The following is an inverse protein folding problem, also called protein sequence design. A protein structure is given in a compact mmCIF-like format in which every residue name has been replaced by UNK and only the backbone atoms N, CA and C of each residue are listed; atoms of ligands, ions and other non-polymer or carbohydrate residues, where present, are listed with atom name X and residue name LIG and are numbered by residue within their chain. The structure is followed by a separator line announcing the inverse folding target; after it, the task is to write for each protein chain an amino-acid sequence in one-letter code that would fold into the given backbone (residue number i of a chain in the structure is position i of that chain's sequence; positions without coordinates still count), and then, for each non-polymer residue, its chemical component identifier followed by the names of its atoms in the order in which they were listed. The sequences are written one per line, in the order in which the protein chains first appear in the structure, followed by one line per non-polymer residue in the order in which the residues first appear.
data_IF_343700596235
#
_entry.id   IF_343700596235
#
_cell.length_a   1.000
_cell.length_b   1.000
_cell.length_c   1.000
_cell.angle_alpha   90.00
_cell.angle_beta   90.00
_cell.angle_gamma   90.00
#
_symmetry.space_group_name_H-M   'P 1'
#
loop_
_entity.id
_entity.type
_entity.pdbx_description
1 polymer ?
#
# COMPACT_ATOMS: atom_id res chain seq x y z
N UNK A 1 -23.01 -1.05 -1.38
CA UNK A 1 -22.85 0.07 -1.48
C UNK A 1 -22.90 1.04 -0.31
N UNK A 2 -22.26 1.72 0.67
CA UNK A 2 -22.52 2.41 1.80
C UNK A 2 -23.40 3.58 1.21
N UNK A 3 -24.44 3.89 1.91
CA UNK A 3 -25.54 5.17 1.87
C UNK A 3 -24.53 5.76 3.45
N UNK A 4 -24.09 6.89 3.48
CA UNK A 4 -23.75 7.95 4.10
C UNK A 4 -24.61 9.04 4.48
N UNK A 5 -25.70 8.52 5.76
CA UNK A 5 -26.20 9.95 5.80
C UNK A 5 -25.48 11.06 6.92
N UNK A 6 -25.35 12.63 6.63
CA UNK A 6 -24.81 13.32 7.53
C UNK A 6 -26.31 13.76 7.89
N UNK A 7 -26.20 13.84 9.47
CA UNK A 7 -27.36 14.01 9.93
C UNK A 7 -27.13 15.66 11.03
N UNK A 8 -28.03 16.42 11.39
CA UNK A 8 -27.12 17.26 12.31
C UNK A 8 -27.98 17.26 13.26
N UNK A 9 -27.01 17.21 14.57
CA UNK A 9 -27.68 16.80 16.02
C UNK A 9 -27.25 17.77 17.17
N UNK A 10 -27.88 19.54 16.92
CA UNK A 10 -27.47 20.15 17.54
C UNK A 10 -26.37 21.15 17.03
N UNK A 11 -25.35 21.27 17.38
CA UNK A 11 -24.14 21.69 16.71
C UNK A 11 -23.31 20.81 15.83
N UNK A 12 -23.18 19.53 16.27
CA UNK A 12 -22.45 18.69 15.57
C UNK A 12 -22.80 17.67 14.47
N UNK A 13 -21.81 17.68 13.07
CA UNK A 13 -22.28 16.79 12.12
C UNK A 13 -21.77 15.20 12.26
N UNK A 14 -23.07 14.47 12.57
CA UNK A 14 -23.07 13.15 12.58
C UNK A 14 -22.72 12.15 11.68
N UNK A 15 -21.85 11.60 11.19
CA UNK A 15 -21.66 10.79 9.92
C UNK A 15 -22.25 9.21 9.97
N UNK A 16 -23.50 9.04 9.44
CA UNK A 16 -24.21 7.65 9.85
C UNK A 16 -23.67 6.73 8.95
N UNK A 17 -23.22 5.67 8.74
CA UNK A 17 -23.03 4.71 7.63
C UNK A 17 -23.73 3.78 7.66
N UNK A 18 -24.73 3.63 6.80
CA UNK A 18 -25.72 2.48 7.12
C UNK A 18 -25.28 1.45 5.68
N UNK A 19 -25.19 0.12 6.08
CA UNK A 19 -24.35 -0.64 4.95
C UNK A 19 -25.84 -1.51 4.74
N UNK A 20 -26.45 -1.95 3.15
CA UNK A 20 -27.10 -2.21 2.73
C UNK A 20 -27.24 -4.11 2.82
N UNK A 21 -26.19 -4.57 3.23
CA UNK A 21 -25.47 -5.77 3.52
C UNK A 21 -25.60 -6.18 5.15
N UNK A 22 -25.69 -7.48 5.37
CA UNK A 22 -25.18 -7.66 6.61
C UNK A 22 -23.47 -7.98 6.62
N UNK A 23 -23.29 -7.17 7.74
CA UNK A 23 -21.50 -7.03 8.02
C UNK A 23 -21.24 -8.66 8.20
N UNK A 24 -20.44 -9.07 7.27
CA UNK A 24 -19.47 -10.28 7.32
C UNK A 24 -18.57 -10.29 7.85
N UNK A 25 -17.82 -10.84 8.21
CA UNK A 25 -16.25 -10.74 9.57
C UNK A 25 -15.23 -10.17 8.15
N UNK A 26 -14.95 -9.97 7.22
CA UNK A 26 -14.21 -8.93 6.53
C UNK A 26 -14.86 -7.59 5.37
N UNK A 27 -15.54 -7.07 6.56
CA UNK A 27 -16.24 -5.89 6.10
C UNK A 27 -14.79 -4.82 5.56
N UNK A 28 -14.12 -5.00 6.79
CA UNK A 28 -12.88 -3.66 7.11
C UNK A 28 -11.86 -4.07 5.94
N UNK A 29 -11.59 -5.27 5.48
CA UNK A 29 -10.93 -5.59 4.41
C UNK A 29 -11.44 -5.41 3.40
N UNK A 30 -12.96 -5.38 3.07
CA UNK A 30 -13.64 -5.11 1.98
C UNK A 30 -13.59 -3.06 1.92
N UNK A 31 -13.86 -2.96 3.20
CA UNK A 31 -13.61 -1.41 2.75
C UNK A 31 -12.35 -0.72 2.45
N UNK A 32 -11.29 -1.41 2.89
CA UNK A 32 -9.27 -1.12 2.97
C UNK A 32 -9.30 -1.37 1.02
N UNK A 33 -10.17 -2.54 0.88
CA UNK A 33 -9.67 -2.80 -0.60
C UNK A 33 -10.16 -1.63 -1.50
N UNK A 34 -11.65 -1.21 -1.69
CA UNK A 34 -12.42 -0.44 -2.12
C UNK A 34 -11.29 1.16 -1.79
N UNK A 35 -10.87 1.14 -0.69
CA UNK A 35 -9.97 2.64 -0.68
C UNK A 35 -9.16 2.44 -1.62
N UNK A 36 -8.29 1.76 -1.48
CA UNK A 36 -7.37 1.10 -2.21
C UNK A 36 -7.59 1.53 -3.70
N UNK A 37 -8.37 0.70 -4.42
CA UNK A 37 -8.88 0.54 -5.84
C UNK A 37 -9.41 2.17 -5.75
N UNK A 38 -9.63 3.02 -5.05
CA UNK A 38 -10.59 4.26 -5.29
C UNK A 38 -9.06 5.38 -5.42
N UNK A 39 -8.27 4.86 -4.86
CA UNK A 39 -7.13 5.72 -5.26
C UNK A 39 -5.89 5.85 -6.21
N UNK A 40 -5.91 4.03 -6.59
CA UNK A 40 -5.21 3.59 -7.23
C UNK A 40 -5.47 3.31 -8.70
N UNK A 41 -6.46 3.22 -9.16
CA UNK A 41 -7.10 3.11 -10.30
C UNK A 41 -7.49 4.73 -11.03
N UNK A 42 -6.80 4.72 -12.40
CA UNK A 42 -7.56 5.58 -13.37
C UNK A 42 -8.99 5.67 -13.51
N UNK A 43 -9.98 6.13 -13.51
CA UNK A 43 -11.56 6.23 -14.40
C UNK A 43 -12.05 5.36 -13.37
N UNK A 44 -11.77 4.39 -12.42
CA UNK A 44 -12.87 3.71 -11.56
C UNK A 44 -13.06 2.16 -12.46
N UNK A 45 -12.30 1.86 -13.50
CA UNK A 45 -12.27 0.28 -14.61
C UNK A 45 -12.71 -0.48 -13.76
N UNK A 46 -12.79 -0.64 -12.10
CA UNK A 46 -12.97 -2.08 -11.59
C UNK A 46 -14.61 -1.52 -11.28
N UNK A 47 -15.27 -0.77 -11.07
CA UNK A 47 -16.65 -0.45 -11.02
C UNK A 47 -17.57 -0.93 -12.11
N UNK A 48 -17.58 -1.14 -13.07
CA UNK A 48 -18.26 -1.06 -14.10
C UNK A 48 -18.49 -2.20 -14.63
N UNK A 49 -17.28 -3.48 -14.17
CA UNK A 49 -17.46 -5.04 -14.38
C UNK A 49 -17.88 -4.98 -13.13
N UNK A 50 -17.92 -5.05 -12.17
CA UNK A 50 -18.35 -5.09 -10.27
C UNK A 50 -20.54 -4.24 -10.56
N UNK A 51 -20.29 -3.61 -11.17
CA UNK A 51 -22.26 -3.32 -11.28
C UNK A 51 -22.42 -4.22 -12.31
N UNK A 52 -21.82 -4.75 -13.08
CA UNK A 52 -22.40 -5.77 -14.38
C UNK A 52 -22.80 -7.08 -13.61
N UNK A 53 -21.67 -7.20 -12.54
CA UNK A 53 -21.69 -8.82 -11.83
C UNK A 53 -22.88 -8.33 -10.68
N UNK A 54 -23.02 -7.27 -10.48
CA UNK A 54 -24.42 -6.96 -8.96
C UNK A 54 -25.46 -7.06 -9.73
N UNK A 55 -25.54 -6.68 -10.91
CA UNK A 55 -26.82 -6.76 -11.34
C UNK A 55 -27.32 -8.33 -12.02
N UNK A 56 -26.04 -8.79 -12.27
CA UNK A 56 -26.73 -10.03 -12.93
C UNK A 56 -26.88 -11.00 -11.65
N UNK A 57 -26.03 -11.07 -10.52
CA UNK A 57 -26.14 -11.66 -9.41
C UNK A 57 -26.02 -10.92 -8.11
N UNK A 58 -26.66 -10.92 -7.38
CA UNK A 58 -26.92 -10.23 -6.39
C UNK A 58 -25.96 -10.78 -5.33
N UNK A 59 -25.25 -10.63 -4.54
CA UNK A 59 -24.06 -10.79 -3.64
C UNK A 59 -24.94 -10.77 -2.60
N UNK A 60 -24.69 -12.05 -1.35
CA UNK A 60 -25.46 -12.00 -0.03
C UNK A 60 -24.68 -11.47 1.12
N UNK A 61 -22.82 -11.48 0.86
CA UNK A 61 -22.20 -11.26 1.46
C UNK A 61 -20.93 -10.32 1.45
N UNK A 62 -20.12 -9.67 2.73
CA UNK A 62 -18.84 -8.55 2.14
C UNK A 62 -18.00 -10.03 1.75
N UNK A 63 -17.72 -11.05 2.10
CA UNK A 63 -16.97 -11.75 1.63
C UNK A 63 -16.63 -12.39 -0.05
N UNK A 64 -18.06 -11.93 -0.48
CA UNK A 64 -18.43 -12.70 -1.79
C UNK A 64 -18.14 -11.18 -2.32
N UNK A 65 -18.39 -9.87 -2.35
CA UNK A 65 -18.45 -8.50 -2.68
C UNK A 65 -16.38 -8.25 -2.51
N UNK A 66 -16.01 -9.11 -1.61
CA UNK A 66 -14.58 -8.94 -1.97
C UNK A 66 -13.73 -9.80 -2.84
N UNK A 67 -13.99 -11.15 -2.95
CA UNK A 67 -13.31 -11.72 -3.65
C UNK A 67 -14.00 -11.26 -4.96
N UNK A 68 -15.20 -10.83 -5.39
CA UNK A 68 -15.33 -10.38 -6.73
C UNK A 68 -14.38 -9.14 -7.23
N UNK A 69 -14.68 -8.09 -6.14
CA UNK A 69 -13.18 -7.29 -6.75
C UNK A 69 -11.82 -7.47 -6.75
N UNK A 70 -11.34 -8.22 -6.08
CA UNK A 70 -10.42 -9.31 -6.24
C UNK A 70 -10.30 -9.84 -7.59
N UNK A 71 -11.02 -10.32 -7.86
CA UNK A 71 -11.09 -11.06 -9.39
C UNK A 71 -10.76 -9.59 -10.55
N UNK A 72 -11.74 -9.02 -10.46
CA UNK A 72 -11.72 -7.57 -11.13
C UNK A 72 -10.41 -7.16 -11.52
N UNK A 73 -9.92 -6.67 -10.14
CA UNK A 73 -8.95 -5.98 -10.07
C UNK A 73 -7.55 -7.08 -10.59
N UNK A 74 -7.50 -8.54 -10.61
CA UNK A 74 -6.50 -9.29 -10.91
C UNK A 74 -6.63 -9.31 -12.66
N UNK A 75 -7.45 -9.08 -12.76
CA UNK A 75 -7.60 -8.78 -14.46
C UNK A 75 -7.44 -7.87 -15.08
N UNK A 76 -7.47 -6.53 -14.28
CA UNK A 76 -7.05 -5.67 -15.10
C UNK A 76 -5.61 -5.25 -14.83
N UNK A 77 -5.01 -5.68 -13.49
CA UNK A 77 -3.67 -5.48 -13.48
C UNK A 77 -3.13 -6.90 -13.06
N UNK A 78 -2.47 -7.62 -14.14
CA UNK A 78 -1.79 -8.97 -13.98
C UNK A 78 -0.63 -8.68 -13.01
N UNK A 79 0.20 -9.63 -12.25
CA UNK A 79 1.65 -9.54 -11.73
C UNK A 79 2.24 -9.57 -12.66
N UNK A 80 3.19 -8.57 -12.31
CA UNK A 80 4.77 -8.52 -13.20
C UNK A 80 5.87 -9.64 -13.38
N UNK A 81 5.78 -10.27 -14.50
CA UNK A 81 6.40 -11.24 -14.35
C UNK A 81 7.78 -11.67 -13.90
N UNK A 82 8.76 -10.42 -13.51
CA UNK A 82 9.57 -10.21 -12.85
C UNK A 82 9.91 -9.01 -12.53
N UNK A 83 10.72 -8.63 -11.30
CA UNK A 83 11.39 -7.72 -10.47
C UNK A 83 11.58 -6.41 -11.29
N UNK A 84 12.16 -6.66 -12.36
CA UNK A 84 12.60 -5.51 -13.56
C UNK A 84 11.36 -4.84 -13.77
N UNK A 85 10.49 -5.25 -13.99
CA UNK A 85 9.18 -4.45 -14.38
C UNK A 85 9.02 -3.89 -13.55
N UNK A 86 9.13 -3.48 -12.35
CA UNK A 86 8.69 -2.71 -10.82
C UNK A 86 10.00 -1.75 -10.80
N UNK A 87 10.93 -2.02 -11.05
CA UNK A 87 11.83 -0.73 -11.08
C UNK A 87 11.46 0.55 -12.06
N UNK A 88 12.35 1.73 -11.16
CA UNK A 88 12.34 3.00 -11.27
C UNK A 88 11.91 3.35 -12.73
N UNK A 89 10.87 4.33 -13.16
CA UNK A 89 10.71 4.34 -14.34
C UNK A 89 9.45 3.24 -15.40
N UNK A 90 9.93 2.49 -15.01
CA UNK A 90 8.99 1.09 -15.71
C UNK A 90 7.37 0.70 -14.58
N UNK A 91 7.72 0.69 -13.17
CA UNK A 91 6.79 0.37 -12.08
C UNK A 91 5.52 1.60 -12.68
N UNK A 92 4.68 0.37 -12.48
CA UNK A 92 2.90 0.95 -12.10
C UNK A 92 3.07 1.66 -10.74
N UNK A 93 2.69 2.89 -10.50
CA UNK A 93 2.47 2.81 -8.87
C UNK A 93 0.68 1.87 -8.13
N UNK A 94 0.09 1.55 -8.87
CA UNK A 94 -0.57 0.33 -8.70
C UNK A 94 -0.46 -0.49 -7.54
N UNK A 95 0.90 -1.12 -8.45
CA UNK A 95 1.67 -2.54 -7.11
C UNK A 95 1.97 -2.03 -5.92
N UNK A 96 2.31 -0.58 -6.04
CA UNK A 96 3.31 0.09 -4.26
C UNK A 96 1.22 0.14 -3.12
N UNK A 97 0.23 0.35 -3.78
CA UNK A 97 -0.93 0.66 -3.29
C UNK A 97 -1.39 -1.22 -3.01
N UNK A 98 -1.60 -1.85 -3.99
CA UNK A 98 -1.80 -3.28 -3.98
C UNK A 98 -0.78 -4.15 -2.47
N UNK A 99 0.19 -3.68 -2.96
CA UNK A 99 1.71 -4.14 -1.62
C UNK A 99 1.34 -4.12 -0.53
N UNK A 100 0.88 -2.22 -0.43
CA UNK A 100 0.80 -1.81 0.86
C UNK A 100 -0.69 -2.39 1.61
N UNK A 101 -2.30 -2.45 0.44
CA UNK A 101 -2.63 -3.81 0.86
C UNK A 101 -2.63 -4.98 1.67
N UNK A 102 -1.60 -5.60 0.98
CA UNK A 102 -1.90 -7.00 1.50
C UNK A 102 -0.68 -7.11 2.60
N UNK A 103 -0.22 -6.16 2.57
CA UNK A 103 0.51 -5.83 4.09
C UNK A 103 -0.11 -5.83 4.81
N UNK A 104 -1.06 -4.97 5.32
CA UNK A 104 -2.56 -4.22 5.94
C UNK A 104 -3.23 -6.16 6.30
N UNK A 105 -3.84 -6.17 4.92
CA UNK A 105 -4.25 -7.17 5.67
C UNK A 105 -3.72 -8.72 6.03
N UNK A 106 -2.04 -8.90 6.07
CA UNK A 106 -1.82 -9.88 6.62
C UNK A 106 -0.46 -9.86 7.56
N UNK A 107 -0.99 -8.33 8.24
CA UNK A 107 0.09 -7.73 9.28
C UNK A 107 0.59 -8.56 10.13
N UNK A 108 -0.41 -9.72 10.52
CA UNK A 108 0.03 -10.74 11.90
C UNK A 108 0.92 -11.31 10.85
N UNK A 109 1.41 -11.57 9.71
CA UNK A 109 2.10 -12.74 9.03
C UNK A 109 3.55 -11.85 8.77
N UNK A 110 3.85 -10.31 8.66
CA UNK A 110 4.72 -9.37 7.97
C UNK A 110 5.29 -8.83 8.94
N UNK A 111 4.42 -8.30 10.37
CA UNK A 111 5.31 -7.64 11.52
C UNK A 111 5.63 -8.54 12.81
N UNK A 112 6.50 -8.24 13.78
CA UNK A 112 6.78 -9.12 14.82
C UNK A 112 5.98 -8.51 15.47
N UNK A 113 5.98 -7.51 15.88
CA UNK A 113 5.29 -6.55 17.28
C UNK A 113 4.18 -6.24 17.36
N UNK A 114 3.06 -6.07 18.77
CA UNK A 114 2.24 -5.76 18.27
C UNK A 114 1.44 -4.52 18.08
N UNK A 115 3.03 -3.93 18.55
CA UNK A 115 2.61 -2.27 18.36
C UNK A 115 3.01 -1.66 16.75
N UNK A 116 3.78 -3.00 15.90
CA UNK A 116 3.54 -2.49 14.26
C UNK A 116 2.57 -2.79 13.86
N UNK A 117 1.72 -3.63 14.32
CA UNK A 117 0.92 -4.47 13.42
C UNK A 117 -0.49 -3.02 14.31
N UNK A 118 -0.32 -2.49 15.15
CA UNK A 118 -1.41 -1.45 15.34
C UNK A 118 -1.19 -0.44 14.60
N UNK A 119 -0.19 -0.11 14.23
CA UNK A 119 0.62 1.18 13.56
C UNK A 119 -0.07 0.64 11.90
N UNK A 120 0.17 -0.09 11.38
CA UNK A 120 -0.32 -0.71 10.48
C UNK A 120 -1.85 -0.81 10.13
N UNK A 121 -2.58 -1.35 11.68
CA UNK A 121 -3.98 -1.77 11.30
C UNK A 121 -4.45 0.15 11.11
N UNK A 122 -4.21 1.11 11.94
CA UNK A 122 -4.35 2.63 11.62
C UNK A 122 -4.07 3.00 10.34
N UNK A 123 -3.54 2.65 9.24
CA UNK A 123 -3.38 3.17 8.16
C UNK A 123 -4.58 3.12 6.97
N UNK A 124 -4.34 4.50 6.30
CA UNK A 124 -5.51 4.95 5.45
C UNK A 124 -4.77 5.22 4.40
N UNK A 125 -5.31 4.37 3.00
CA UNK A 125 -4.90 4.83 1.73
C UNK A 125 -5.34 6.13 1.37
N UNK A 126 -4.24 6.43 0.72
CA UNK A 126 -4.25 8.32 -0.03
C UNK A 126 -3.47 8.00 -1.42
N UNK A 127 -3.94 9.47 -2.13
CA UNK A 127 -3.77 9.52 -3.62
C UNK A 127 -2.06 10.01 -3.54
N UNK A 128 -2.02 9.05 -2.93
CA UNK A 128 0.21 9.32 -3.09
C UNK A 128 0.78 9.31 -4.98
N UNK A 129 1.17 9.60 -5.29
CA UNK A 129 1.96 10.46 -6.59
C UNK A 129 2.98 10.36 -6.73
N UNK A 130 3.87 9.87 -5.89
CA UNK A 130 5.68 10.05 -5.88
C UNK A 130 6.37 8.70 -5.60
N UNK A 131 7.08 8.59 -6.27
CA UNK A 131 7.76 6.76 -6.31
C UNK A 131 8.98 7.61 -5.57
N UNK A 132 9.30 7.29 -4.49
CA UNK A 132 10.25 8.02 -3.68
C UNK A 132 11.57 6.42 -3.80
N UNK A 133 13.30 6.99 -3.52
CA UNK A 133 14.12 5.83 -3.59
C UNK A 133 14.71 6.43 -2.65
N UNK A 134 14.50 5.47 -1.64
CA UNK A 134 14.69 5.31 0.05
C UNK A 134 16.37 5.66 -0.05
N UNK A 135 17.07 4.77 -0.90
CA UNK A 135 18.71 5.31 -0.55
C UNK A 135 18.45 6.20 -2.11
N UNK A 136 18.73 7.39 -1.93
CA UNK A 136 18.75 8.60 -3.01
C UNK A 136 19.61 8.73 -4.26
N UNK A 137 18.88 8.39 -5.51
CA UNK A 137 19.50 8.74 -6.56
C UNK A 137 20.99 9.55 -6.77
N UNK A 138 21.04 10.62 -6.38
CA UNK A 138 22.00 11.89 -6.57
C UNK A 138 22.59 11.90 -4.67
N UNK A 139 23.64 10.87 -5.02
CA UNK A 139 24.82 11.08 -3.85
C UNK A 139 26.25 11.26 -4.66
N UNK A 140 26.86 12.62 -4.02
CA UNK A 140 27.96 13.05 -4.65
C UNK A 140 28.90 11.84 -4.70
N UNK A 141 29.60 12.07 -5.89
CA UNK A 141 30.39 10.95 -7.09
C UNK A 141 31.14 9.68 -6.00
N UNK A 142 30.61 9.47 -4.65
CA UNK A 142 30.95 8.39 -3.91
C UNK A 142 29.69 7.33 -3.76
N UNK A 143 28.80 7.03 -4.56
CA UNK A 143 27.58 6.05 -3.73
C UNK A 143 28.54 4.79 -4.13
N UNK A 144 28.22 4.41 -3.15
CA UNK A 144 28.54 2.63 -3.24
C UNK A 144 27.78 1.45 -4.25
N UNK A 145 26.03 2.26 -3.92
CA UNK A 145 25.17 1.73 -4.94
C UNK A 145 25.25 1.62 -6.61
N UNK A 146 24.86 0.48 -6.91
CA UNK A 146 24.80 0.41 -8.25
C UNK A 146 23.57 0.82 -8.63
N UNK A 147 23.54 1.76 -9.76
CA UNK A 147 22.51 1.98 -10.87
C UNK A 147 21.25 1.09 -10.40
N UNK A 148 21.33 -0.15 -11.09
CA UNK A 148 20.16 -0.84 -10.87
C UNK A 148 19.52 -1.18 -9.48
N UNK A 149 20.73 -1.54 -8.49
CA UNK A 149 20.07 -1.65 -6.89
C UNK A 149 19.86 -0.43 -6.78
N UNK A 150 19.95 1.13 -6.66
CA UNK A 150 19.32 2.58 -6.72
C UNK A 150 17.67 2.14 -7.20
N UNK A 151 17.15 1.74 -8.29
CA UNK A 151 16.36 1.97 -9.21
C UNK A 151 15.28 0.76 -8.76
N UNK A 152 15.97 -0.22 -7.93
CA UNK A 152 15.54 -1.49 -7.80
C UNK A 152 14.09 -1.49 -7.11
N UNK A 153 13.01 -2.09 -7.34
CA UNK A 153 11.67 -1.55 -6.03
C UNK A 153 11.99 -2.22 -4.88
N UNK A 154 12.57 -2.59 -4.56
CA UNK A 154 13.07 -2.67 -3.21
C UNK A 154 13.76 -1.39 -2.46
N UNK A 155 14.45 -0.80 -3.42
CA UNK A 155 14.72 0.90 -2.85
C UNK A 155 13.52 1.90 -3.04
N UNK A 156 12.66 1.26 -3.40
CA UNK A 156 11.49 2.35 -4.11
C UNK A 156 10.47 2.00 -3.06
N UNK A 157 9.41 3.91 -2.86
CA UNK A 157 7.91 3.59 -2.34
C UNK A 157 7.53 4.44 -2.26
N UNK A 158 5.86 4.54 -2.68
CA UNK A 158 4.61 5.35 -3.15
C UNK A 158 4.78 6.65 -1.82
N UNK A 159 4.97 7.88 -1.98
CA UNK A 159 4.56 8.67 -0.78
C UNK A 159 3.48 9.65 -1.38
N UNK A 160 3.36 10.77 -0.40
CA UNK A 160 2.49 11.86 -1.61
C UNK A 160 3.64 12.84 -1.94
N UNK A 161 2.54 13.75 -2.48
CA UNK A 161 3.76 14.54 -3.21
C UNK A 161 4.26 16.08 -2.57
N UNK A 162 3.23 15.99 -1.31
CA UNK A 162 4.01 17.35 -0.32
C UNK A 162 5.28 16.66 0.52
N UNK A 163 5.12 15.34 0.64
CA UNK A 163 6.37 14.30 1.43
C UNK A 163 7.23 14.07 0.73
N UNK A 164 7.31 14.18 -0.66
CA UNK A 164 8.31 13.92 -1.43
C UNK A 164 9.18 15.85 -1.74
N UNK A 165 8.66 16.39 -1.90
CA UNK A 165 9.02 17.77 -1.96
C UNK A 165 9.76 18.59 -0.98
N UNK A 166 9.18 17.38 0.51
CA UNK A 166 10.55 18.54 1.43
C UNK A 166 11.51 16.92 1.66
N UNK A 167 11.57 15.40 0.82
CA UNK A 167 12.65 14.87 1.04
C UNK A 167 13.56 14.63 -0.16
N UNK A 168 13.53 15.31 -1.69
CA UNK A 168 13.63 14.81 -2.76
C UNK A 168 15.60 14.77 -2.96
N UNK A 169 16.07 15.15 -2.04
CA UNK A 169 18.18 14.98 -1.74
C UNK A 169 18.28 14.51 -0.20
N UNK A 170 17.19 14.43 0.68
CA UNK A 170 17.46 14.17 2.15
C UNK A 170 18.07 12.61 1.80
N UNK A 171 18.85 12.46 2.76
CA UNK A 171 19.86 11.06 3.63
C UNK A 171 18.79 9.97 3.94
N UNK A 172 18.94 8.68 3.71
CA UNK A 172 18.45 7.82 4.04
C UNK A 172 18.25 8.08 5.88
N UNK A 173 18.97 8.48 6.73
CA UNK A 173 19.04 9.44 8.08
C UNK A 173 17.69 10.08 8.19
N UNK A 174 17.76 10.80 7.60
CA UNK A 174 16.63 11.85 7.74
C UNK A 174 15.10 11.31 7.24
N UNK A 175 14.94 10.72 5.89
CA UNK A 175 13.92 9.62 5.49
C UNK A 175 13.47 8.57 7.36
N UNK A 176 14.59 8.17 7.47
CA UNK A 176 14.80 7.67 8.39
C UNK A 176 13.42 7.89 9.42
N UNK A 177 14.20 8.95 9.89
CA UNK A 177 13.52 10.05 11.34
C UNK A 177 12.25 10.29 10.49
N UNK A 178 12.30 10.94 9.81
CA UNK A 178 10.20 11.12 9.70
C UNK A 178 9.52 9.87 9.59
N UNK A 179 9.70 8.61 9.29
CA UNK A 179 8.88 7.58 9.03
C UNK A 179 8.98 7.26 10.27
N UNK A 180 10.11 7.01 11.90
CA UNK A 180 9.70 7.18 13.05
C UNK A 180 8.61 8.38 13.43
N UNK A 181 8.64 9.48 13.20
CA UNK A 181 7.33 10.10 13.52
C UNK A 181 6.20 9.77 13.10
N UNK A 182 6.26 9.36 11.67
CA UNK A 182 5.02 9.12 11.20
C UNK A 182 4.60 7.32 11.80
N UNK A 183 5.09 6.76 12.27
CA UNK A 183 4.60 5.79 12.90
C UNK A 183 4.16 5.94 14.89
N UNK A 184 5.48 6.69 15.27
CA UNK A 184 4.77 7.39 16.36
C UNK A 184 3.51 7.79 16.81
N UNK A 185 2.85 8.98 15.52
CA UNK A 185 2.00 9.39 15.20
C UNK A 185 0.62 8.42 14.57
N UNK A 186 0.76 6.99 14.49
CA UNK A 186 -0.10 6.52 13.30
C UNK A 186 -0.61 7.25 11.66
N UNK A 187 0.38 7.56 11.31
CA UNK A 187 0.19 8.09 10.09
C UNK A 187 1.33 7.94 8.84
N UNK A 188 1.21 6.91 9.18
CA UNK A 188 2.25 5.92 7.81
C UNK A 188 1.73 7.03 6.50
N UNK A 189 3.13 7.15 5.83
CA UNK A 189 3.01 7.43 4.11
C UNK A 189 2.44 6.34 3.07
N UNK A 190 3.06 5.46 3.77
CA UNK A 190 3.22 3.84 2.78
C UNK A 190 3.92 2.43 4.06
N UNK A 191 3.22 1.59 4.15
CA UNK A 191 3.31 0.66 4.80
C UNK A 191 4.64 -0.20 3.96
N UNK A 192 5.11 0.07 2.59
CA UNK A 192 6.15 -0.73 2.24
C UNK A 192 7.30 0.38 2.78
N UNK A 193 7.41 1.94 2.98
CA UNK A 193 8.34 2.03 3.65
C UNK A 193 8.68 2.01 4.69
N UNK A 194 7.46 2.03 5.44
CA UNK A 194 7.60 1.42 6.88
C UNK A 194 8.29 -0.16 6.97
N UNK A 195 7.85 -0.82 6.33
CA UNK A 195 8.39 -2.04 6.23
C UNK A 195 10.14 -1.61 6.35
N UNK A 196 10.25 -0.95 5.07
CA UNK A 196 12.21 -0.48 4.53
C UNK A 196 12.95 -0.27 5.93
N UNK A 197 11.77 0.33 6.72
CA UNK A 197 12.58 0.83 7.71
C UNK A 197 13.24 0.00 9.09
N UNK A 198 11.73 -1.30 9.05
CA UNK A 198 12.15 -2.21 10.10
C UNK A 198 13.47 -2.61 9.94
N UNK A 199 13.18 -3.63 8.36
CA UNK A 199 14.22 -4.22 7.75
C UNK A 199 15.76 -3.83 7.56
N UNK A 200 15.61 -2.75 8.08
CA UNK A 200 16.89 -1.70 8.18
C UNK A 200 17.38 -1.49 9.80
N UNK A 201 16.57 -1.99 10.75
CA UNK A 201 16.55 -1.89 12.35
C UNK A 201 16.45 0.00 12.31
N UNK A 202 15.99 0.36 11.54
CA UNK A 202 16.08 2.31 12.13
C UNK A 202 17.01 3.01 11.89
N UNK A 203 18.29 1.99 11.41
CA UNK A 203 19.14 2.72 11.20
C UNK A 203 19.84 3.25 9.39
N UNK A 204 20.01 4.03 8.71
CA UNK A 204 20.73 4.44 7.59
C UNK A 204 21.74 3.09 7.41
N UNK A 205 22.73 3.37 8.38
CA UNK A 205 23.61 1.72 8.22
C UNK A 205 23.12 0.41 7.52
N UNK A 206 21.82 0.33 8.74
CA UNK A 206 21.35 -1.38 8.13
C UNK A 206 20.24 -1.06 6.64
N UNK A 207 20.28 0.21 5.86
CA UNK A 207 19.46 0.24 4.75
C UNK A 207 20.96 0.32 3.43
N UNK A 208 21.20 -1.13 3.01
CA UNK A 208 22.47 -1.58 2.23
C UNK A 208 21.82 -2.23 0.95
N UNK A 209 22.79 -2.15 -0.27
CA UNK A 209 22.15 -2.67 -1.72
C UNK A 209 21.62 -4.48 -1.05
N UNK A 210 22.18 -5.11 0.22
CA UNK A 210 22.03 -6.33 0.06
C UNK A 210 20.57 -6.69 0.69
N UNK A 211 20.38 -5.36 1.75
CA UNK A 211 19.26 -5.44 2.49
C UNK A 211 17.91 -5.40 1.41
N UNK A 212 18.68 -3.86 0.68
CA UNK A 212 17.42 -3.91 -0.60
C UNK A 212 16.83 -4.68 -1.39
N UNK A 213 18.04 -5.72 -1.63
CA UNK A 213 17.73 -6.53 -2.48
C UNK A 213 16.79 -8.01 -1.88
N UNK A 214 17.05 -8.06 -0.30
CA UNK A 214 16.76 -8.68 0.47
C UNK A 214 14.98 -8.80 0.74
N UNK A 215 14.61 -6.97 0.83
CA UNK A 215 13.60 -6.53 1.15
C UNK A 215 12.38 -6.45 -0.82
N UNK A 216 12.85 -6.32 -1.70
CA UNK A 216 12.56 -6.10 -3.29
C UNK A 216 11.72 -7.96 -2.96
N UNK A 217 12.77 -9.01 -2.98
CA UNK A 217 12.66 -10.35 -2.88
C UNK A 217 11.09 -10.52 -2.28
N UNK A 218 11.29 -10.13 -0.81
CA UNK A 218 9.78 -10.61 0.13
C UNK A 218 8.95 -9.77 -0.44
N UNK A 219 9.55 -8.27 -1.12
CA UNK A 219 7.83 -8.10 -1.58
C UNK A 219 7.05 -8.19 -2.85
N UNK A 220 8.35 -9.18 -3.37
CA UNK A 220 7.94 -9.35 -4.54
C UNK A 220 7.16 -10.88 -4.61
N UNK A 221 7.46 -11.66 -3.70
CA UNK A 221 6.52 -13.11 -2.59
C UNK A 221 5.64 -12.46 -2.26
N UNK A 222 5.07 -11.24 -1.50
CA UNK A 222 3.98 -10.82 -1.19
C UNK A 222 3.26 -10.69 -2.16
N UNK A 223 3.18 -9.91 -3.39
CA UNK A 223 2.84 -9.49 -4.39
C UNK A 223 2.04 -10.94 -5.39
N UNK A 224 3.46 -11.51 -5.45
CA UNK A 224 2.83 -13.20 -5.96
C UNK A 224 1.53 -13.89 -4.71
N UNK A 225 1.93 -13.77 -3.75
CA UNK A 225 0.66 -14.33 -3.01
C UNK A 225 -0.80 -13.61 -2.92
N UNK A 226 -0.55 -12.19 -3.36
CA UNK A 226 -2.05 -11.44 -3.64
C UNK A 226 -2.56 -11.95 -4.84
N UNK A 227 -2.40 -12.58 -5.66
CA UNK A 227 -2.90 -12.90 -7.06
C UNK A 227 -3.27 -14.53 -6.61
N UNK A 228 -2.84 -15.20 -5.41
CA UNK A 228 -3.19 -16.74 -5.14
C UNK A 228 -4.15 -16.87 -4.87
N UNK A 229 -5.18 -17.20 -5.09
CA UNK A 229 -6.52 -17.53 -4.16
C UNK A 229 -6.03 -18.54 -2.42
N UNK A 230 -5.62 -18.29 -1.61
CA UNK A 230 -5.86 -18.86 -0.59
C UNK A 230 -6.43 -20.67 -0.32
N UNK A 231 -6.18 -21.64 -0.71
CA UNK A 231 -6.49 -22.94 -0.65
C UNK A 231 -7.67 -23.03 0.26
#
# INVERSE_FOLDING_TARGET
MDYYFISKEGNETITRYNMLFNAGEQKEALTQYQSMLYVSTAFYRWMRPMLELLISKPSESTNQLLDWLKEIDNSLHPLPTNTEELSSGKVDRYYFWRLDYYLWENRDAYFEHEEEKMIVEDYVFKANRSIEHVHPQNQDHNSEWGEDAVNSFGNLALISQSFNSQQSNDSVTVKFARIADQADNSKLESIKMYRIYLDANGTAAGWNEEASRKHQEAMYDVLKKSYNKEE
#
